data_IF_585385425265
#
_entry.id   IF_585385425265
#
_cell.length_a   1.000
_cell.length_b   1.000
_cell.length_c   1.000
_cell.angle_alpha   90.00
_cell.angle_beta   90.00
_cell.angle_gamma   90.00
#
_symmetry.space_group_name_H-M   'P 1'
#
loop_
_entity.id
_entity.type
_entity.pdbx_description
1 polymer ?
#
# COMPACT_ATOMS: atom_id res chain seq x y z
N UNK A 1 -16.69 55.90 7.12
CA UNK A 1 -17.15 54.77 7.07
C UNK A 1 -18.05 54.17 5.77
N UNK A 2 -16.75 53.04 5.25
CA UNK A 2 -16.84 52.22 4.21
C UNK A 2 -17.23 50.15 4.56
N UNK A 3 -18.44 49.98 4.65
CA UNK A 3 -18.76 48.64 5.08
C UNK A 3 -17.65 47.96 4.09
N UNK A 4 -17.34 46.62 5.31
CA UNK A 4 -16.56 45.72 5.05
C UNK A 4 -17.66 44.28 4.74
N UNK A 5 -17.24 43.86 3.36
CA UNK A 5 -18.43 42.83 2.87
C UNK A 5 -17.98 41.53 3.50
N UNK A 6 -18.80 40.94 4.47
CA UNK A 6 -18.46 39.59 4.78
C UNK A 6 -18.13 38.37 4.06
N UNK A 7 -16.81 37.83 3.15
CA UNK A 7 -16.45 37.00 2.58
C UNK A 7 -17.05 35.74 2.96
N UNK A 8 -18.04 35.27 3.06
CA UNK A 8 -18.30 33.90 3.59
C UNK A 8 -17.52 32.97 2.52
N UNK A 9 -17.59 31.72 3.15
CA UNK A 9 -16.57 30.79 2.37
C UNK A 9 -17.32 30.05 1.40
N UNK A 10 -16.60 30.39 0.22
CA UNK A 10 -16.77 29.97 -1.07
C UNK A 10 -16.97 28.29 -1.06
N UNK A 11 -17.93 27.74 -0.80
CA UNK A 11 -18.43 26.76 -1.44
C UNK A 11 -18.10 25.85 -2.92
N UNK A 12 -17.12 25.96 -2.94
CA UNK A 12 -16.92 25.33 -4.38
C UNK A 12 -15.54 24.30 -4.28
N UNK A 13 -15.16 23.79 -3.74
CA UNK A 13 -13.93 22.95 -3.73
C UNK A 13 -14.47 21.22 -3.54
N UNK A 14 -14.18 21.11 -4.69
CA UNK A 14 -14.37 19.34 -4.50
C UNK A 14 -14.00 18.90 -3.35
N UNK A 15 -14.54 18.55 -2.55
CA UNK A 15 -14.15 17.48 -1.46
C UNK A 15 -13.04 16.45 -2.19
N UNK A 16 -11.95 16.29 -2.46
CA UNK A 16 -11.14 15.16 -2.42
C UNK A 16 -11.36 14.47 -1.68
N UNK A 17 -11.68 12.86 -1.91
CA UNK A 17 -11.78 12.06 -1.23
C UNK A 17 -10.89 10.99 -0.20
N UNK A 18 -9.93 11.62 -0.16
CA UNK A 18 -8.43 11.08 -0.14
C UNK A 18 -7.28 12.50 0.10
N UNK A 19 -7.21 12.61 1.09
CA UNK A 19 -5.91 13.76 1.07
C UNK A 19 -4.61 13.48 0.21
N UNK A 20 -4.34 11.99 0.53
CA UNK A 20 -2.81 11.95 -0.23
C UNK A 20 -3.00 11.44 -1.42
N UNK A 21 -2.01 11.49 -2.18
CA UNK A 21 -1.72 11.80 -3.80
C UNK A 21 -1.15 10.45 -4.03
N UNK A 22 0.27 10.66 -3.73
CA UNK A 22 1.29 9.60 -4.30
C UNK A 22 1.56 8.76 -3.02
N UNK A 23 2.13 7.89 -3.07
CA UNK A 23 2.37 6.68 -1.72
C UNK A 23 4.31 6.70 -2.36
N UNK A 24 4.75 6.89 -1.61
CA UNK A 24 6.06 6.16 -1.55
C UNK A 24 6.73 5.18 -0.55
N UNK A 25 7.55 4.34 -0.46
CA UNK A 25 7.92 3.26 0.43
C UNK A 25 9.42 2.57 -0.12
N UNK A 26 10.37 2.23 0.50
CA UNK A 26 11.62 1.43 0.69
C UNK A 26 12.02 1.15 1.80
N UNK A 27 11.95 -0.30 1.78
CA UNK A 27 12.42 -0.97 2.79
C UNK A 27 13.75 -1.98 1.80
N UNK A 28 14.89 -1.93 3.19
CA UNK A 28 16.17 -2.21 2.19
C UNK A 28 16.80 -2.99 3.28
N UNK A 29 17.46 -4.34 3.07
CA UNK A 29 18.40 -5.09 3.46
C UNK A 29 19.75 -5.70 2.77
N UNK A 30 20.44 -6.11 3.28
CA UNK A 30 21.53 -6.98 2.86
C UNK A 30 20.99 -8.08 1.53
N UNK A 31 19.93 -9.08 2.39
CA UNK A 31 19.23 -10.16 1.47
C UNK A 31 17.88 -9.21 0.48
N UNK A 32 17.50 -8.39 0.65
CA UNK A 32 16.06 -8.14 -0.01
C UNK A 32 16.21 -6.48 0.09
N UNK A 33 15.54 -6.18 -1.44
CA UNK A 33 15.31 -4.62 -1.29
C UNK A 33 14.14 -4.55 -2.00
N UNK A 34 13.34 -3.42 -1.51
CA UNK A 34 11.78 -3.41 -1.69
C UNK A 34 11.78 -2.01 -2.04
N UNK A 35 11.21 -1.80 -3.24
CA UNK A 35 10.64 0.11 -3.58
C UNK A 35 9.19 -0.48 -4.23
N UNK A 36 8.29 0.69 -3.18
CA UNK A 36 7.03 1.12 -3.74
C UNK A 36 6.27 1.96 -4.16
N UNK A 37 5.47 2.33 -5.21
CA UNK A 37 4.90 3.37 -5.25
C UNK A 37 3.36 3.08 -5.31
N UNK A 38 2.71 3.98 -5.19
CA UNK A 38 1.07 4.08 -5.08
C UNK A 38 0.85 5.34 -5.96
N UNK A 39 -0.55 5.09 -6.49
CA UNK A 39 -1.54 6.69 -6.55
C UNK A 39 -2.59 6.19 -6.89
N UNK A 40 -3.42 7.26 -6.31
CA UNK A 40 -4.80 6.99 -5.36
C UNK A 40 -5.39 8.10 -6.83
N UNK A 41 -6.48 7.43 -7.28
CA UNK A 41 -7.41 8.05 -8.75
C UNK A 41 -8.39 8.54 -8.29
N UNK A 42 -9.64 9.30 -7.55
CA UNK A 42 -10.67 9.32 -7.33
C UNK A 42 -11.47 10.19 -8.83
N UNK A 43 -12.74 8.87 -8.64
CA UNK A 43 -13.33 9.04 -10.73
C UNK A 43 -14.58 10.05 -9.97
N UNK A 44 -14.74 10.47 -9.07
CA UNK A 44 -16.00 12.14 -9.08
C UNK A 44 -17.23 11.17 -8.56
N UNK A 45 -17.43 9.72 -9.14
CA UNK A 45 -18.88 9.04 -9.02
C UNK A 45 -18.65 7.94 -7.55
N UNK A 46 -18.08 8.79 -6.70
CA UNK A 46 -18.16 7.70 -5.32
C UNK A 46 -17.06 6.33 -5.66
N UNK A 47 -16.07 6.20 -6.49
CA UNK A 47 -15.19 5.17 -6.58
C UNK A 47 -13.83 5.91 -6.75
N UNK A 48 -12.56 5.51 -6.18
CA UNK A 48 -11.52 5.54 -6.27
C UNK A 48 -10.58 4.01 -6.47
N UNK A 49 -10.04 4.74 -7.84
CA UNK A 49 -8.69 3.65 -7.76
C UNK A 49 -7.30 3.61 -7.45
N UNK A 50 -6.87 2.67 -6.48
CA UNK A 50 -5.26 3.00 -5.77
C UNK A 50 -4.85 2.15 -6.79
N UNK A 51 -3.45 1.90 -7.45
CA UNK A 51 -2.41 1.88 -8.07
C UNK A 51 -1.05 1.24 -7.05
N UNK A 52 -1.05 0.38 -7.27
CA UNK A 52 0.87 0.14 -6.40
C UNK A 52 1.17 -0.50 -7.46
N UNK A 53 2.67 0.17 -7.33
CA UNK A 53 4.11 -0.86 -8.24
C UNK A 53 4.59 -1.51 -6.97
N UNK A 54 5.85 -2.12 -7.20
CA UNK A 54 6.30 -2.28 -6.28
C UNK A 54 7.57 -3.13 -7.09
N UNK A 55 8.91 -2.56 -6.88
CA UNK A 55 9.81 -4.20 -7.59
C UNK A 55 10.54 -4.12 -6.23
N UNK A 56 10.87 -5.61 -6.50
CA UNK A 56 11.69 -6.34 -5.31
C UNK A 56 13.03 -6.95 -5.79
N UNK A 57 14.33 -6.83 -5.04
CA UNK A 57 15.33 -7.59 -5.65
C UNK A 57 16.00 -8.21 -4.40
N UNK A 58 16.50 -9.80 -4.08
CA UNK A 58 16.67 -10.44 -3.61
C UNK A 58 15.77 -12.05 -3.12
N UNK A 59 16.19 -12.22 -1.83
CA UNK A 59 14.90 -13.33 -1.36
C UNK A 59 14.23 -12.82 -0.11
N UNK A 60 12.70 -13.35 -0.93
CA UNK A 60 12.01 -13.24 0.73
C UNK A 60 10.38 -12.89 -0.20
N UNK A 61 9.57 -12.82 0.94
CA UNK A 61 7.89 -12.88 0.86
C UNK A 61 8.04 -11.04 0.83
N UNK A 62 6.94 -10.47 0.11
CA UNK A 62 6.55 -9.17 0.37
C UNK A 62 5.07 -9.55 -0.04
N UNK A 63 4.25 -8.65 0.70
CA UNK A 63 2.63 -7.97 0.09
C UNK A 63 2.65 -6.69 0.19
N UNK A 64 1.91 -6.21 -0.30
CA UNK A 64 1.44 -4.65 -0.18
C UNK A 64 -0.38 -4.89 -0.63
N UNK A 65 -0.77 -3.99 0.22
CA UNK A 65 -2.19 -4.83 0.46
C UNK A 65 -3.14 -3.28 0.82
N UNK A 66 -4.38 -3.37 0.77
CA UNK A 66 -5.23 -1.96 1.48
C UNK A 66 -5.87 -2.87 2.78
N UNK A 67 -5.85 -1.80 3.70
CA UNK A 67 -6.67 -3.05 4.76
C UNK A 67 -7.78 -1.36 5.66
N UNK A 68 -8.17 -2.35 6.82
CA UNK A 68 -8.87 -1.41 7.43
C UNK A 68 -8.47 -0.62 8.79
N UNK A 69 -8.54 0.59 9.67
CA UNK A 69 -7.27 1.04 10.25
C UNK A 69 -7.64 0.51 11.03
N UNK A 70 -8.68 -0.67 11.76
CA UNK A 70 -8.73 -1.90 12.70
C UNK A 70 -7.68 -2.86 12.68
N UNK A 71 -6.95 -3.18 11.26
CA UNK A 71 -6.10 -3.98 11.05
C UNK A 71 -4.84 -4.08 12.36
N UNK A 72 -4.63 -5.05 13.10
CA UNK A 72 -3.67 -5.13 13.74
C UNK A 72 -1.75 -5.11 12.55
N UNK A 73 -1.33 -4.63 13.20
CA UNK A 73 0.30 -4.84 12.55
C UNK A 73 1.05 -6.43 13.32
N UNK A 74 0.89 -7.01 12.63
CA UNK A 74 1.64 -8.37 13.31
C UNK A 74 2.35 -9.20 12.35
N UNK A 75 3.31 -10.27 12.65
CA UNK A 75 3.94 -10.98 11.98
C UNK A 75 3.20 -12.29 11.60
N UNK A 76 2.25 -12.94 11.79
CA UNK A 76 1.75 -13.87 11.87
C UNK A 76 1.06 -14.21 10.74
N UNK A 77 1.36 -14.99 9.71
CA UNK A 77 0.76 -15.06 8.16
C UNK A 77 0.02 -15.90 8.04
N UNK A 78 -0.23 -17.38 9.47
CA UNK A 78 -2.01 -17.71 9.03
C UNK A 78 -3.16 -17.07 9.77
N UNK A 79 -2.87 -16.27 10.57
CA UNK A 79 -3.74 -15.44 11.36
C UNK A 79 -4.27 -14.46 10.52
N UNK A 80 -3.06 -13.90 9.53
CA UNK A 80 -3.69 -13.02 8.58
C UNK A 80 -4.32 -13.82 7.25
N UNK A 81 -4.86 -14.66 6.98
CA UNK A 81 -5.80 -15.51 5.85
C UNK A 81 -7.33 -15.82 6.39
N UNK A 82 -7.51 -15.90 8.23
CA UNK A 82 -8.75 -15.68 8.77
C UNK A 82 -9.25 -14.73 9.06
N UNK A 83 -8.09 -13.43 9.48
CA UNK A 83 -8.42 -12.34 9.42
C UNK A 83 -9.12 -11.64 8.07
N UNK A 84 -8.33 -11.87 6.81
CA UNK A 84 -8.94 -11.59 5.64
C UNK A 84 -10.44 -11.55 5.21
N UNK A 85 -10.47 -12.95 5.69
CA UNK A 85 -11.58 -13.97 5.11
C UNK A 85 -13.50 -13.05 5.73
N UNK A 86 -13.01 -12.35 6.88
CA UNK A 86 -14.28 -12.05 8.27
C UNK A 86 -13.67 -10.62 7.74
N UNK A 87 -12.55 -9.67 7.38
CA UNK A 87 -12.63 -8.32 7.51
C UNK A 87 -13.27 -7.82 5.72
N UNK A 88 -13.39 -8.71 4.71
CA UNK A 88 -13.43 -8.63 3.69
C UNK A 88 -14.98 -8.56 3.42
N UNK A 89 -15.53 -8.71 3.88
CA UNK A 89 -17.14 -8.49 4.00
C UNK A 89 -17.59 -7.57 4.41
N UNK A 90 -16.78 -6.61 5.23
CA UNK A 90 -17.13 -5.22 5.47
C UNK A 90 -16.21 -4.56 5.43
N UNK A 91 -15.25 -4.41 4.25
CA UNK A 91 -14.09 -3.80 3.90
C UNK A 91 -14.18 -3.22 2.15
N UNK A 92 -14.71 -2.32 2.09
CA UNK A 92 -15.63 -1.94 0.35
C UNK A 92 -14.29 -1.26 -0.49
N UNK A 93 -12.90 -1.99 -0.28
CA UNK A 93 -11.99 -2.15 -1.23
C UNK A 93 -11.69 -3.47 -1.71
N UNK A 94 -11.36 -3.68 -2.83
CA UNK A 94 -10.80 -5.18 -3.68
C UNK A 94 -9.98 -4.86 -4.63
N UNK A 95 -9.55 -6.19 -5.05
CA UNK A 95 -8.37 -5.91 -5.80
C UNK A 95 -9.32 -6.18 -7.37
N UNK A 96 -9.05 -5.51 -8.35
CA UNK A 96 -9.39 -5.32 -9.92
C UNK A 96 -8.47 -6.06 -10.18
N UNK A 97 -7.43 -5.75 -10.21
CA UNK A 97 -6.48 -6.55 -11.41
C UNK A 97 -4.99 -6.75 -10.42
N UNK A 98 -3.90 -7.83 -11.06
CA UNK A 98 -2.76 -7.98 -10.02
C UNK A 98 -2.11 -8.61 -11.47
N UNK A 99 -0.91 -7.74 -11.55
CA UNK A 99 0.25 -8.67 -12.25
C UNK A 99 1.73 -9.04 -11.36
N UNK A 100 2.33 -9.78 -12.18
CA UNK A 100 3.00 -9.94 -11.41
C UNK A 100 4.46 -11.11 -12.03
N UNK A 101 5.37 -10.16 -12.28
CA UNK A 101 6.01 -10.37 -12.89
C UNK A 101 7.50 -11.43 -12.38
N UNK A 102 8.23 -12.39 -12.36
CA UNK A 102 9.25 -12.86 -11.56
C UNK A 102 10.65 -13.31 -12.59
N UNK A 103 11.43 -12.72 -12.70
CA UNK A 103 12.57 -13.42 -12.87
C UNK A 103 13.63 -13.77 -11.79
N UNK A 104 14.45 -14.60 -12.30
CA UNK A 104 15.60 -14.79 -11.53
C UNK A 104 17.05 -15.52 -12.17
N UNK A 105 17.83 -14.50 -11.73
CA UNK A 105 19.00 -14.49 -12.36
C UNK A 105 20.08 -15.06 -11.45
N UNK A 106 20.84 -16.15 -12.16
CA UNK A 106 21.89 -17.26 -11.83
C UNK A 106 22.98 -16.73 -11.82
N UNK A 107 23.98 -16.55 -11.24
CA UNK A 107 25.65 -16.27 -11.27
C UNK A 107 26.17 -17.14 -10.59
N UNK A 108 27.68 -17.09 -11.00
CA UNK A 108 28.82 -17.13 -9.64
C UNK A 108 28.63 -16.07 -8.58
N UNK A 109 29.26 -16.84 -7.76
CA UNK A 109 28.67 -15.81 -6.18
C UNK A 109 30.61 -14.94 -6.22
N UNK A 110 30.26 -13.40 -5.63
CA UNK A 110 31.88 -13.13 -5.92
C UNK A 110 32.81 -13.36 -4.86
N UNK A 111 32.20 -14.18 -3.70
CA UNK A 111 33.07 -14.46 -2.52
C UNK A 111 33.27 -15.53 -2.81
N UNK A 112 32.87 -16.33 -3.19
CA UNK A 112 32.93 -17.84 -3.63
C UNK A 112 32.65 -18.83 -4.91
N UNK A 113 33.47 -18.67 -6.27
CA UNK A 113 32.87 -19.06 -7.41
C UNK A 113 32.68 -20.45 -7.19
N UNK A 114 33.42 -21.33 -6.82
CA UNK A 114 32.60 -22.78 -6.43
C UNK A 114 31.02 -22.51 -6.36
N UNK A 115 30.44 -21.46 -5.92
CA UNK A 115 28.80 -21.83 -5.64
C UNK A 115 28.38 -20.80 -6.45
N UNK A 116 27.00 -21.26 -6.75
CA UNK A 116 26.38 -21.02 -7.62
C UNK A 116 25.01 -19.63 -6.89
N UNK A 117 25.02 -18.54 -7.25
CA UNK A 117 24.26 -17.81 -6.31
C UNK A 117 23.48 -17.05 -7.19
N UNK A 118 21.61 -17.22 -6.54
CA UNK A 118 20.77 -16.61 -7.44
C UNK A 118 20.27 -15.47 -7.16
N UNK A 119 19.82 -14.26 -7.88
CA UNK A 119 18.98 -13.31 -7.15
C UNK A 119 17.54 -13.59 -7.78
N UNK A 120 16.47 -13.03 -7.28
CA UNK A 120 15.44 -12.99 -7.60
C UNK A 120 14.81 -11.27 -7.64
N UNK A 121 14.34 -11.25 -8.66
CA UNK A 121 13.79 -9.79 -9.40
C UNK A 121 12.24 -9.63 -9.31
N UNK A 122 11.34 -9.52 -8.87
CA UNK A 122 9.92 -9.16 -8.70
C UNK A 122 9.53 -7.83 -9.08
N UNK A 123 8.90 -7.60 -10.17
CA UNK A 123 8.16 -6.44 -10.17
C UNK A 123 6.47 -6.78 -10.33
N UNK A 124 5.76 -6.48 -9.60
CA UNK A 124 4.63 -5.93 -9.02
C UNK A 124 3.60 -5.19 -9.07
N UNK A 125 2.58 -5.03 -10.40
CA UNK A 125 1.34 -3.52 -10.41
C UNK A 125 -0.10 -4.16 -9.85
N UNK A 126 -1.16 -3.64 -8.97
CA UNK A 126 -1.77 -4.15 -8.71
C UNK A 126 -2.65 -2.81 -8.39
N UNK A 127 -3.94 -3.04 -8.78
CA UNK A 127 -4.87 -1.75 -8.52
C UNK A 127 -6.71 -2.43 -7.85
N UNK A 128 -6.15 -1.89 -7.08
CA UNK A 128 -7.60 -1.50 -6.13
C UNK A 128 -8.49 -0.69 -6.80
N UNK A 129 -9.56 -1.11 -6.68
CA UNK A 129 -10.86 -0.52 -6.73
C UNK A 129 -11.85 -0.17 -5.05
N UNK A 130 -12.06 1.08 -4.72
CA UNK A 130 -12.69 1.15 -3.49
C UNK A 130 -14.00 2.07 -4.13
N UNK A 131 -15.12 1.44 -2.92
CA UNK A 131 -16.24 1.87 -3.25
C UNK A 131 -16.94 2.95 -1.93
N UNK A 132 -18.10 3.60 -2.08
CA UNK A 132 -18.41 4.23 -0.89
C UNK A 132 -19.33 3.28 -0.20
N UNK A 133 -19.70 3.50 1.07
CA UNK A 133 -19.27 4.45 1.94
C UNK A 133 -17.50 4.21 2.23
N UNK A 134 -16.68 5.03 2.26
CA UNK A 134 -15.21 4.60 2.41
C UNK A 134 -15.20 5.14 3.88
N UNK A 135 -14.40 4.39 4.72
CA UNK A 135 -14.05 4.67 5.70
C UNK A 135 -11.95 5.14 5.28
N UNK A 136 -11.53 5.92 6.37
CA UNK A 136 -10.20 6.00 6.62
C UNK A 136 -9.29 4.57 5.86
N UNK A 137 -8.40 4.38 4.50
CA UNK A 137 -7.83 3.24 4.62
C UNK A 137 -6.41 3.35 4.52
N UNK A 138 -5.69 2.51 4.75
CA UNK A 138 -4.35 1.93 5.05
C UNK A 138 -3.39 1.15 4.33
N UNK A 139 -2.31 1.52 3.99
CA UNK A 139 -1.36 0.68 2.87
C UNK A 139 -1.08 0.12 4.22
N UNK A 140 -0.60 -2.03 4.05
CA UNK A 140 -0.05 -2.56 4.94
C UNK A 140 0.78 -3.33 4.18
N UNK A 141 1.87 -3.22 4.25
CA UNK A 141 3.57 -3.92 3.51
C UNK A 141 3.71 -5.15 4.42
N UNK A 142 3.54 -6.01 4.08
CA UNK A 142 4.91 -6.98 5.01
C UNK A 142 6.20 -7.26 3.97
N UNK A 143 7.25 -7.79 5.04
CA UNK A 143 8.70 -7.87 4.21
C UNK A 143 9.29 -9.01 5.03
N UNK A 144 9.65 -10.13 4.38
CA UNK A 144 9.76 -11.20 4.87
C UNK A 144 11.50 -11.52 3.99
N UNK A 145 12.20 -10.88 4.50
CA UNK A 145 13.47 -11.73 4.37
C UNK A 145 14.35 -12.72 5.29
N UNK A 146 15.12 -13.28 4.72
CA UNK A 146 16.10 -13.95 5.65
C UNK A 146 16.79 -13.63 6.73
N UNK A 147 17.11 -12.29 6.68
CA UNK A 147 17.95 -11.44 7.93
C UNK A 147 16.87 -10.83 8.42
N UNK A 148 16.09 -10.23 8.28
CA UNK A 148 14.78 -9.53 8.70
C UNK A 148 13.79 -9.70 8.54
N UNK A 149 12.21 -9.33 9.32
CA UNK A 149 11.21 -9.24 9.31
C UNK A 149 10.32 -8.33 9.43
N UNK A 150 9.37 -7.29 8.37
CA UNK A 150 8.90 -6.09 9.04
C UNK A 150 7.67 -6.17 9.03
N UNK A 151 6.80 -5.55 9.41
CA UNK A 151 5.09 -5.34 8.86
C UNK A 151 4.95 -3.85 9.12
N UNK A 152 4.42 -3.35 8.38
CA UNK A 152 3.74 -1.70 8.53
C UNK A 152 2.73 -1.36 8.17
N UNK A 153 1.82 -0.67 8.71
CA UNK A 153 0.61 -0.20 8.34
C UNK A 153 0.59 1.85 8.95
N UNK A 154 0.58 1.88 7.19
CA UNK A 154 0.50 3.33 6.82
C UNK A 154 -1.01 4.16 6.53
N UNK A 155 -1.44 4.98 7.68
CA UNK A 155 -2.92 5.43 7.39
C UNK A 155 -2.90 6.89 7.26
N UNK A 156 -2.98 7.26 5.80
CA UNK A 156 -2.52 9.04 5.68
C UNK A 156 -3.48 9.90 6.27
N UNK A 157 -4.95 9.50 6.38
CA UNK A 157 -5.74 10.47 6.26
C UNK A 157 -6.68 9.59 7.89
N UNK A 158 -6.11 9.41 8.74
CA UNK A 158 -6.24 8.65 9.86
C UNK A 158 -6.91 9.91 10.98
N UNK A 159 -6.42 11.25 11.00
CA UNK A 159 -6.21 12.08 11.85
C UNK A 159 -7.60 13.25 11.39
N UNK A 160 -7.69 13.03 9.78
CA UNK A 160 -8.54 13.63 8.97
C UNK A 160 -10.16 13.09 9.26
N UNK A 161 -9.83 12.05 9.97
CA UNK A 161 -11.64 11.48 10.00
C UNK A 161 -11.52 11.49 11.55
N UNK A 162 -11.14 11.47 12.49
CA UNK A 162 -11.21 11.50 14.10
C UNK A 162 -11.55 13.18 14.37
N UNK A 163 -11.47 13.88 13.70
CA UNK A 163 -11.70 15.36 13.68
C UNK A 163 -12.91 15.69 12.90
N UNK A 164 -13.75 14.71 12.67
CA UNK A 164 -15.44 14.98 12.32
C UNK A 164 -16.08 14.63 13.60
N UNK A 165 -17.05 15.66 13.51
CA UNK A 165 -17.96 15.42 14.77
C UNK A 165 -18.70 14.03 14.26
#
# INVERSE_FOLDING_TARGET
PRAQRDLGPASGRLQKLFGWGDFYSNIKTVKLNLLITGKVVDHGNGTVNVFFQHNSTGHGNISVSLVPPTKAVQFDLEQQIFIEAKESKVFNCRVESEQVARARKTSLCTFDPAKTCSQEHTQSRAAWLCSQPFRVVCVYITFYSSDYRLVQKACPDYNAHSRRP
#
